data_IF_375144384269
#
_entry.id   IF_375144384269
#
_cell.length_a   1.000
_cell.length_b   1.000
_cell.length_c   1.000
_cell.angle_alpha   90.00
_cell.angle_beta   90.00
_cell.angle_gamma   90.00
#
_symmetry.space_group_name_H-M   'P 1'
#
loop_
_entity.id
_entity.type
_entity.pdbx_description
1 polymer ?
#
# COMPACT_ATOMS: atom_id res chain seq x y z
N UNK A 1 23.69 8.96 12.42
CA UNK A 1 22.48 9.98 12.77
C UNK A 1 21.57 9.19 12.27
N UNK A 2 20.64 8.64 13.07
CA UNK A 2 19.62 7.88 13.08
C UNK A 2 18.09 8.94 12.57
N UNK A 3 17.42 9.48 11.31
CA UNK A 3 16.73 10.47 11.62
C UNK A 3 15.89 10.18 11.60
N UNK A 4 14.74 10.35 12.25
CA UNK A 4 12.97 9.78 11.88
C UNK A 4 13.01 9.79 10.42
N UNK A 5 12.07 8.80 9.63
CA UNK A 5 11.96 8.53 8.75
C UNK A 5 10.30 8.44 8.43
N UNK A 6 9.47 9.36 8.34
CA UNK A 6 8.15 9.15 7.97
C UNK A 6 7.51 10.89 7.46
N UNK A 7 8.12 11.41 8.08
CA UNK A 7 7.46 13.09 7.20
C UNK A 7 8.08 13.59 6.05
N UNK A 8 7.04 13.89 5.48
CA UNK A 8 8.18 15.38 4.41
C UNK A 8 8.81 16.14 4.41
N UNK A 9 9.83 15.88 5.55
CA UNK A 9 10.52 16.18 6.11
C UNK A 9 11.82 16.79 5.20
N UNK A 10 12.01 18.13 4.05
CA UNK A 10 13.11 18.54 3.61
C UNK A 10 14.44 18.21 4.22
N UNK A 11 14.92 17.20 3.62
CA UNK A 11 16.36 16.86 3.46
C UNK A 11 17.09 18.28 3.41
N UNK A 12 17.73 17.87 4.41
CA UNK A 12 18.69 19.60 4.57
C UNK A 12 19.73 19.79 3.24
N UNK A 13 19.34 20.69 2.85
CA UNK A 13 19.78 21.38 1.24
C UNK A 13 21.48 21.21 1.72
N UNK A 14 21.86 21.18 2.66
CA UNK A 14 23.31 20.54 2.74
C UNK A 14 24.19 19.40 2.96
N UNK A 15 23.34 18.46 2.88
CA UNK A 15 23.58 17.10 3.21
C UNK A 15 23.87 16.33 1.68
N UNK A 16 25.11 15.99 1.43
CA UNK A 16 25.88 15.32 0.24
C UNK A 16 25.39 14.01 0.43
N UNK A 17 24.83 13.56 -0.90
CA UNK A 17 24.98 12.16 -1.09
C UNK A 17 26.16 11.50 -1.88
N UNK A 18 26.98 10.33 -1.62
CA UNK A 18 27.50 9.55 -2.47
C UNK A 18 27.25 8.60 -3.28
N UNK A 19 26.65 8.05 -4.70
CA UNK A 19 26.82 7.25 -5.57
C UNK A 19 27.47 6.21 -6.53
N UNK A 20 28.91 6.14 -5.33
CA UNK A 20 29.92 5.39 -5.60
C UNK A 20 28.80 4.24 -6.42
N UNK A 21 28.40 3.43 -5.88
CA UNK A 21 27.60 2.15 -6.45
C UNK A 21 27.04 1.85 -7.22
N UNK A 22 26.69 3.11 -8.02
CA UNK A 22 26.12 3.83 -9.20
C UNK A 22 26.99 3.81 -10.47
N UNK A 23 28.48 4.11 -9.93
CA UNK A 23 29.67 4.45 -10.92
C UNK A 23 30.12 6.30 -11.02
N UNK A 24 29.63 6.69 -10.00
CA UNK A 24 29.53 8.52 -9.99
C UNK A 24 30.87 8.87 -9.54
N UNK A 25 31.73 9.66 -9.42
CA UNK A 25 32.62 9.99 -8.79
C UNK A 25 32.48 11.15 -8.12
N UNK A 26 31.65 11.93 -8.22
CA UNK A 26 31.39 13.03 -7.30
C UNK A 26 30.09 13.06 -6.50
N UNK A 27 29.76 14.07 -5.30
CA UNK A 27 29.04 13.83 -4.45
C UNK A 27 28.07 14.50 -5.15
N UNK A 28 26.25 14.19 -4.35
CA UNK A 28 25.30 15.09 -5.25
C UNK A 28 24.30 15.80 -4.02
N UNK A 29 23.91 16.95 -4.29
CA UNK A 29 22.53 17.22 -3.18
C UNK A 29 21.62 16.67 -3.20
N UNK A 30 20.83 17.13 -2.02
CA UNK A 30 19.41 16.01 -1.82
C UNK A 30 18.72 16.28 -2.52
N UNK A 31 17.94 16.92 -3.32
CA UNK A 31 17.30 17.66 -4.03
C UNK A 31 17.80 16.99 -5.58
N UNK A 32 18.77 16.29 -6.04
CA UNK A 32 19.39 15.62 -6.91
C UNK A 32 19.00 14.41 -6.99
N UNK A 33 19.26 13.21 -5.65
CA UNK A 33 18.36 12.32 -5.50
C UNK A 33 17.30 11.59 -4.16
N UNK A 34 16.77 13.20 -4.25
CA UNK A 34 15.43 12.88 -3.31
C UNK A 34 14.48 11.90 -3.66
N UNK A 35 14.30 11.32 -5.02
CA UNK A 35 13.26 10.34 -5.05
C UNK A 35 13.84 9.04 -5.62
N UNK A 36 15.07 8.85 -5.28
CA UNK A 36 15.92 8.22 -5.34
C UNK A 36 16.46 6.91 -4.11
N UNK A 37 16.13 7.81 -3.22
CA UNK A 37 16.83 7.66 -1.62
C UNK A 37 15.66 6.28 -1.24
N UNK A 38 14.67 6.57 -0.90
CA UNK A 38 13.73 5.08 -0.86
C UNK A 38 13.60 3.75 -1.42
N UNK A 39 14.08 3.86 -3.34
CA UNK A 39 14.59 3.26 -4.17
C UNK A 39 16.12 2.36 -3.12
N UNK A 40 16.93 3.20 -3.16
CA UNK A 40 18.38 2.52 -3.03
C UNK A 40 18.07 2.00 -1.38
N UNK A 41 17.84 2.51 -0.47
CA UNK A 41 17.54 2.10 0.38
C UNK A 41 16.80 0.70 0.73
N UNK A 42 15.81 0.54 -0.20
CA UNK A 42 15.05 -1.18 -0.32
C UNK A 42 16.20 -2.04 -1.30
N UNK A 43 16.97 -1.25 -2.52
CA UNK A 43 17.93 -2.49 -3.01
C UNK A 43 18.71 -3.14 -2.01
N UNK A 44 19.28 -2.37 -0.90
CA UNK A 44 20.23 -2.20 0.00
C UNK A 44 19.47 -3.31 1.20
N UNK A 45 18.55 -3.37 1.54
CA UNK A 45 17.75 -3.97 1.94
C UNK A 45 17.51 -5.38 1.82
N UNK A 46 16.84 -5.31 0.47
CA UNK A 46 16.67 -6.70 -0.26
C UNK A 46 18.14 -7.49 -0.68
N UNK A 47 18.79 -6.96 -1.23
CA UNK A 47 20.83 -7.66 -1.51
C UNK A 47 21.04 -7.76 0.26
N UNK A 48 21.29 -7.72 0.98
CA UNK A 48 21.21 -8.08 2.28
C UNK A 48 20.88 -9.43 2.86
N UNK A 49 19.27 -8.90 2.69
CA UNK A 49 18.07 -9.96 3.02
C UNK A 49 18.36 -11.23 2.49
N UNK A 50 18.81 -10.97 1.36
CA UNK A 50 18.28 -12.43 0.28
C UNK A 50 19.93 -13.36 0.59
N UNK A 51 20.94 -12.30 0.92
CA UNK A 51 22.48 -13.46 1.29
C UNK A 51 22.03 -13.84 2.47
N UNK A 52 21.54 -13.39 3.31
CA UNK A 52 21.34 -13.70 4.79
C UNK A 52 20.79 -15.10 5.09
N UNK A 53 19.54 -14.94 4.56
CA UNK A 53 18.17 -15.94 4.15
C UNK A 53 17.72 -15.99 2.66
N UNK A 54 18.33 -16.87 2.27
CA UNK A 54 18.69 -17.33 0.87
C UNK A 54 17.27 -17.85 0.53
N UNK A 55 16.62 -18.95 1.19
CA UNK A 55 15.38 -19.66 0.96
C UNK A 55 13.91 -18.36 1.41
N UNK A 56 13.84 -17.65 1.56
CA UNK A 56 12.91 -16.48 2.64
C UNK A 56 12.83 -15.81 1.89
N UNK A 57 11.43 -15.23 1.09
CA UNK A 57 11.01 -14.06 0.44
C UNK A 57 11.01 -13.31 1.87
N UNK A 58 11.64 -11.61 1.40
CA UNK A 58 11.63 -10.62 1.80
C UNK A 58 10.28 -10.09 2.00
N UNK A 59 9.60 -9.62 2.45
CA UNK A 59 8.42 -8.93 2.68
C UNK A 59 9.05 -7.30 3.54
N UNK A 60 8.67 -6.15 2.53
CA UNK A 60 9.08 -5.14 3.52
C UNK A 60 8.16 -3.94 2.97
N UNK A 61 7.51 -3.37 3.61
CA UNK A 61 6.63 -2.50 3.96
C UNK A 61 7.39 -0.81 3.26
N UNK A 62 6.83 0.20 2.17
CA UNK A 62 7.64 1.32 1.99
C UNK A 62 6.93 2.18 1.82
N UNK A 63 7.22 3.43 1.87
CA UNK A 63 6.10 4.64 1.95
C UNK A 63 6.77 5.32 1.13
N UNK A 64 7.89 4.71 0.27
CA UNK A 64 8.71 5.69 -0.66
C UNK A 64 9.55 4.88 -1.81
N UNK A 65 9.30 5.29 -3.02
CA UNK A 65 10.23 4.63 -4.01
C UNK A 65 10.47 5.16 -5.22
N UNK A 66 11.13 4.46 -6.46
CA UNK A 66 11.39 4.83 -7.59
C UNK A 66 10.73 3.73 -8.37
N UNK A 67 10.79 4.51 -9.91
CA UNK A 67 10.37 3.25 -11.02
C UNK A 67 11.35 2.06 -10.87
N UNK A 68 10.78 1.11 -11.10
CA UNK A 68 11.59 -0.24 -10.98
C UNK A 68 11.51 -1.04 -9.58
N UNK A 69 11.47 -0.10 -8.13
CA UNK A 69 11.53 -0.47 -6.86
C UNK A 69 10.69 -1.81 -6.82
N UNK A 70 9.71 -2.30 -7.35
CA UNK A 70 8.97 -3.43 -7.26
C UNK A 70 9.87 -4.40 -7.42
N UNK A 71 10.98 -4.82 -8.10
CA UNK A 71 11.63 -5.52 -8.32
C UNK A 71 12.23 -6.02 -6.93
N UNK A 72 12.37 -5.10 -5.97
CA UNK A 72 13.28 -5.10 -4.57
C UNK A 72 12.23 -5.89 -3.50
N UNK A 73 11.30 -6.08 -3.70
CA UNK A 73 10.14 -6.98 -2.80
C UNK A 73 9.42 -5.41 -1.96
N UNK A 74 8.97 -4.48 -3.11
CA UNK A 74 7.81 -3.36 -2.26
C UNK A 74 6.82 -3.82 -2.08
N UNK A 75 6.15 -3.76 -0.84
CA UNK A 75 4.78 -3.76 -0.50
C UNK A 75 4.08 -2.26 -0.17
N UNK A 76 3.98 -1.25 -0.93
CA UNK A 76 3.74 0.08 -0.38
C UNK A 76 2.50 0.20 -0.14
N UNK A 77 1.69 1.58 0.67
CA UNK A 77 0.78 1.44 1.37
C UNK A 77 0.45 3.36 0.74
N UNK A 78 -0.71 3.54 0.70
CA UNK A 78 -0.73 5.44 0.15
C UNK A 78 -0.75 5.99 1.59
N UNK A 79 -0.13 6.07 2.44
CA UNK A 79 0.62 6.89 3.74
C UNK A 79 -0.50 7.28 4.64
N UNK A 80 -0.71 8.03 5.63
CA UNK A 80 -1.52 8.68 6.66
C UNK A 80 -2.92 8.98 5.97
N UNK A 81 -3.78 8.49 5.47
CA UNK A 81 -5.38 8.80 4.85
C UNK A 81 -5.92 9.37 6.15
N UNK A 82 -6.87 10.23 6.01
CA UNK A 82 -7.80 10.37 7.06
C UNK A 82 -8.77 9.64 7.12
N UNK A 83 -9.52 9.48 8.41
CA UNK A 83 -11.02 8.02 8.46
C UNK A 83 -11.72 9.21 8.04
N UNK A 84 -11.70 9.39 6.68
CA UNK A 84 -13.05 10.01 6.02
C UNK A 84 -13.83 9.13 4.71
N UNK A 85 -15.23 9.35 4.20
CA UNK A 85 -15.38 8.71 3.21
C UNK A 85 -14.71 9.26 1.78
N UNK A 86 -14.15 10.70 1.76
CA UNK A 86 -13.19 10.99 0.87
C UNK A 86 -11.84 10.63 0.97
N UNK A 87 -11.43 9.84 2.18
CA UNK A 87 -10.14 9.19 2.07
C UNK A 87 -10.34 7.74 1.35
N UNK A 88 -11.33 7.14 2.09
CA UNK A 88 -11.96 5.60 1.05
C UNK A 88 -11.84 5.98 -0.08
N UNK A 89 -12.73 6.85 -0.72
CA UNK A 89 -12.92 6.97 -1.97
C UNK A 89 -11.85 7.60 -2.91
N UNK A 90 -10.88 8.10 -2.40
CA UNK A 90 -9.31 8.13 -3.20
C UNK A 90 -9.14 7.30 -2.97
N UNK A 91 -8.93 5.97 -2.14
CA UNK A 91 -7.99 4.91 -2.61
C UNK A 91 -7.97 3.53 -3.59
N UNK A 92 -9.00 3.59 -4.50
CA UNK A 92 -8.82 3.33 -5.90
C UNK A 92 -7.96 3.54 -6.74
N UNK A 93 -8.47 5.15 -7.13
CA UNK A 93 -7.91 5.73 -8.43
C UNK A 93 -6.18 5.78 -7.80
N UNK A 94 -5.77 5.82 -6.57
CA UNK A 94 -4.54 5.65 -6.49
C UNK A 94 -3.55 3.64 -6.43
N UNK A 95 -4.88 3.20 -6.32
CA UNK A 95 -3.97 1.63 -6.23
C UNK A 95 -3.92 1.80 -7.94
N UNK A 96 -5.29 2.07 -8.87
CA UNK A 96 -5.31 1.71 -9.87
C UNK A 96 -3.92 2.15 -10.94
N UNK A 97 -3.73 3.82 -10.19
CA UNK A 97 -2.32 4.67 -11.40
C UNK A 97 -1.12 3.84 -10.41
N UNK A 98 -0.99 3.08 -8.92
CA UNK A 98 0.55 2.74 -9.04
C UNK A 98 0.53 1.13 -9.90
N UNK A 99 -0.57 0.77 -9.79
CA UNK A 99 -1.02 -1.40 -10.24
C UNK A 99 -0.32 -0.96 -11.85
N UNK A 100 -1.40 -0.01 -12.14
CA UNK A 100 -0.56 0.19 -14.25
C UNK A 100 0.31 0.93 -14.23
N UNK A 101 0.79 1.27 -12.78
CA UNK A 101 2.58 1.63 -12.91
C UNK A 101 3.60 0.50 -12.30
N UNK A 102 3.44 -0.78 -12.59
CA UNK A 102 4.34 -1.68 -12.51
C UNK A 102 4.28 -1.72 -10.45
N UNK A 103 3.47 -1.16 -9.63
CA UNK A 103 3.65 -1.37 -8.51
C UNK A 103 2.29 -2.10 -7.96
N UNK A 104 2.39 -3.62 -7.58
CA UNK A 104 1.12 -4.38 -7.73
C UNK A 104 0.30 -4.51 -6.27
N UNK A 105 1.74 -4.42 -5.26
CA UNK A 105 0.94 -4.90 -3.67
C UNK A 105 0.76 -3.32 -3.13
N UNK A 106 0.46 -2.20 -4.02
CA UNK A 106 0.30 -1.06 -3.64
C UNK A 106 -1.32 -0.91 -2.79
N UNK A 107 -1.58 -0.63 -1.08
CA UNK A 107 -2.69 -0.78 -0.72
C UNK A 107 -2.84 0.29 0.47
N UNK A 108 -4.06 0.83 1.28
CA UNK A 108 -4.49 1.37 2.03
C UNK A 108 -4.29 1.19 3.62
N UNK A 109 -3.98 1.96 4.76
CA UNK A 109 -4.63 1.78 5.86
C UNK A 109 -5.90 1.10 5.85
N UNK A 110 -6.33 0.29 6.18
CA UNK A 110 -7.96 0.16 5.90
C UNK A 110 -8.43 0.23 7.22
N UNK A 111 -10.06 1.15 7.46
CA UNK A 111 -10.31 1.81 8.02
C UNK A 111 -9.85 3.40 8.32
N UNK A 112 -8.81 3.82 7.60
CA UNK A 112 -8.05 5.12 7.62
C UNK A 112 -6.90 5.28 8.87
N UNK A 113 -6.34 6.20 8.75
CA UNK A 113 -5.07 6.28 9.50
C UNK A 113 -4.92 7.57 10.38
N UNK A 114 -5.67 8.53 10.11
CA UNK A 114 -5.84 10.05 10.73
C UNK A 114 -6.94 10.44 10.61
N UNK A 115 -7.43 10.84 12.40
CA UNK A 115 -8.48 12.26 12.76
C UNK A 115 -9.84 10.79 12.68
N UNK A 116 -11.05 11.62 12.15
CA UNK A 116 -11.89 10.92 11.92
C UNK A 116 -12.93 11.22 13.43
N UNK A 117 -14.18 10.99 12.90
CA UNK A 117 -15.11 10.19 13.96
C UNK A 117 -16.02 9.31 14.49
N UNK A 118 -15.11 8.92 14.26
CA UNK A 118 -15.66 7.19 14.89
C UNK A 118 -16.57 6.72 13.91
N UNK A 119 -16.73 6.73 12.53
CA UNK A 119 -18.00 6.09 11.88
C UNK A 119 -17.71 4.66 11.38
N UNK A 120 -18.18 3.52 12.20
CA UNK A 120 -18.42 2.12 11.93
C UNK A 120 -18.45 2.19 10.59
N UNK A 121 -19.77 3.04 10.02
CA UNK A 121 -20.65 2.17 8.54
C UNK A 121 -18.79 2.46 7.47
N UNK A 122 -18.72 3.77 7.98
CA UNK A 122 -16.98 3.83 7.32
C UNK A 122 -15.86 2.81 7.08
N UNK A 123 -15.95 2.70 8.55
CA UNK A 123 -14.61 1.35 8.98
C UNK A 123 -15.09 0.05 8.29
N UNK A 124 -16.42 -0.24 8.71
CA UNK A 124 -16.52 -1.83 7.76
C UNK A 124 -17.00 -1.68 6.75
N UNK A 125 -17.24 -0.31 5.49
CA UNK A 125 -17.13 -0.27 3.89
C UNK A 125 -15.64 -0.84 3.45
N UNK A 126 -14.72 0.18 4.28
CA UNK A 126 -13.13 0.39 3.95
C UNK A 126 -12.46 -1.00 4.26
N UNK A 127 -13.28 -1.75 5.22
CA UNK A 127 -12.58 -3.37 5.21
C UNK A 127 -13.21 -4.23 4.36
N UNK A 128 -14.56 -3.79 3.99
CA UNK A 128 -15.01 -4.60 3.07
C UNK A 128 -14.23 -4.34 1.34
N UNK A 129 -13.65 -3.56 1.55
CA UNK A 129 -13.45 -3.17 0.28
C UNK A 129 -11.90 -3.46 0.60
N UNK A 130 -11.08 -3.13 1.03
CA UNK A 130 -9.36 -4.05 1.65
C UNK A 130 -9.77 -5.46 1.15
N UNK A 131 -10.75 -6.52 1.58
CA UNK A 131 -10.90 -8.07 1.10
C UNK A 131 -10.48 -8.12 0.04
N UNK A 132 -10.55 -7.47 -1.36
CA UNK A 132 -10.49 -7.20 -2.30
C UNK A 132 -9.00 -6.65 -2.94
N UNK A 133 -8.35 -5.94 -2.18
CA UNK A 133 -7.04 -4.73 -2.48
C UNK A 133 -5.83 -6.18 -2.25
N UNK A 134 -4.76 -5.89 -3.19
CA UNK A 134 -3.56 -6.48 -2.67
C UNK A 134 -2.97 -6.91 -1.39
N UNK A 135 -3.26 -5.85 -0.35
CA UNK A 135 -2.80 -5.95 1.23
C UNK A 135 -4.46 -5.94 2.03
N UNK A 136 -4.66 -6.52 3.26
CA UNK A 136 -5.58 -6.73 4.02
C UNK A 136 -4.43 -6.14 5.60
N UNK A 137 -4.35 -4.90 5.70
CA UNK A 137 -3.78 -4.02 6.96
C UNK A 137 -5.12 -2.91 7.70
N UNK A 138 -5.40 -3.28 7.89
CA UNK A 138 -6.13 -2.21 8.97
C UNK A 138 -5.33 -1.93 9.87
N UNK A 139 -4.95 -0.22 9.95
CA UNK A 139 -4.40 0.34 10.91
C UNK A 139 -4.52 1.68 10.91
N UNK A 140 -4.14 2.20 12.35
CA UNK A 140 -4.17 4.03 12.33
C UNK A 140 -3.83 4.49 13.44
N UNK A 141 -3.98 5.53 13.62
CA UNK A 141 -3.74 6.35 15.33
C UNK A 141 -4.34 5.77 16.20
N UNK A 142 -3.12 5.20 17.18
CA UNK A 142 -3.36 4.98 18.69
C UNK A 142 -3.05 6.39 19.82
N UNK A 143 -3.99 7.04 19.45
CA UNK A 143 -3.81 8.63 20.04
C UNK A 143 -4.09 8.25 21.67
N UNK A 144 -4.93 7.49 21.94
CA UNK A 144 -5.17 7.46 23.28
C UNK A 144 -4.16 6.20 24.38
N UNK A 145 -3.15 5.93 23.25
CA UNK A 145 -1.55 5.81 23.93
C UNK A 145 -0.49 6.61 24.48
N UNK A 146 -0.90 8.00 24.34
CA UNK A 146 -0.45 9.06 24.67
C UNK A 146 -1.15 10.17 24.96
N UNK A 147 -2.16 9.94 24.58
CA UNK A 147 -3.26 10.99 25.74
C UNK A 147 -4.48 10.30 25.57
N UNK A 148 -4.62 9.92 27.33
CA UNK A 148 -5.79 9.30 27.43
C UNK A 148 -7.29 9.81 27.02
N UNK A 149 -7.28 11.53 26.94
CA UNK A 149 -8.44 12.77 26.34
C UNK A 149 -7.94 12.55 24.59
N UNK A 150 -7.28 11.93 24.35
CA UNK A 150 -7.48 12.35 22.84
C UNK A 150 -8.55 11.19 22.35
N UNK A 151 -9.50 11.81 21.25
CA UNK A 151 -9.93 10.70 20.54
C UNK A 151 -9.03 9.41 19.84
N UNK A 152 -9.83 8.13 19.71
CA UNK A 152 -9.05 7.18 19.28
C UNK A 152 -9.80 6.18 18.78
N UNK A 153 -9.81 6.22 17.59
CA UNK A 153 -10.69 4.92 17.04
C UNK A 153 -9.74 4.05 16.58
N UNK A 154 -10.11 2.57 17.00
CA UNK A 154 -9.28 1.04 17.12
C UNK A 154 -9.27 1.00 15.52
N UNK A 155 -8.51 0.37 15.09
CA UNK A 155 -7.84 -0.27 14.11
C UNK A 155 -8.13 -1.79 13.53
N UNK A 156 -7.91 -2.22 14.64
CA UNK A 156 -7.83 -3.90 14.57
C UNK A 156 -9.47 -4.44 14.43
N UNK A 157 -10.27 -5.03 13.70
CA UNK A 157 -11.03 -5.22 13.44
C UNK A 157 -11.66 -6.63 14.88
N UNK A 158 -11.08 -6.94 16.02
CA UNK A 158 -11.31 -7.39 17.20
C UNK A 158 -11.47 -6.60 18.19
N UNK A 159 -11.33 -5.44 18.15
CA UNK A 159 -11.25 -4.02 19.06
C UNK A 159 -12.88 -3.51 18.91
N UNK A 160 -13.40 -3.74 17.45
CA UNK A 160 -14.96 -3.20 17.33
C UNK A 160 -16.23 -4.04 17.66
N UNK A 161 -17.24 -3.38 18.29
CA UNK A 161 -17.97 -3.25 18.90
C UNK A 161 -19.35 -4.25 18.04
N UNK A 162 -19.72 -4.87 18.86
CA UNK A 162 -21.07 -5.74 17.30
C UNK A 162 -22.01 -4.20 17.06
N UNK A 163 -22.96 -4.88 16.04
CA UNK A 163 -22.55 -5.83 15.19
C UNK A 163 -21.45 -6.07 14.18
N UNK A 164 -20.54 -4.72 14.10
CA UNK A 164 -19.89 -4.33 12.92
C UNK A 164 -18.86 -5.31 13.05
N UNK A 165 -18.03 -5.55 14.38
CA UNK A 165 -17.06 -6.88 14.02
C UNK A 165 -17.46 -8.21 13.59
N UNK A 166 -18.82 -8.57 13.20
CA UNK A 166 -19.37 -9.69 12.95
C UNK A 166 -19.61 -9.30 11.26
N UNK A 167 -19.79 -8.51 10.94
CA UNK A 167 -19.99 -8.43 9.06
C UNK A 167 -17.92 -8.00 8.92
N UNK A 168 -17.37 -7.48 9.52
CA UNK A 168 -15.77 -7.36 9.09
C UNK A 168 -15.06 -8.71 9.24
N UNK A 169 -15.48 -9.63 10.13
CA UNK A 169 -15.21 -10.95 10.21
C UNK A 169 -15.21 -12.06 8.90
N UNK A 170 -16.84 -11.43 8.34
CA UNK A 170 -17.20 -11.92 7.21
C UNK A 170 -16.64 -11.44 6.14
N UNK A 171 -15.67 -10.47 5.79
CA UNK A 171 -14.95 -10.34 4.54
C UNK A 171 -13.40 -10.57 4.53
N UNK A 172 -13.16 -10.85 6.29
CA UNK A 172 -11.73 -11.30 6.46
C UNK A 172 -12.03 -12.79 6.22
N UNK A 173 -13.00 -13.61 6.39
CA UNK A 173 -13.40 -14.57 6.52
C UNK A 173 -13.14 -14.76 4.18
N UNK A 174 -13.50 -14.04 3.91
CA UNK A 174 -13.66 -14.06 2.25
C UNK A 174 -12.90 -13.98 1.87
N UNK A 175 -11.59 -13.14 2.81
CA UNK A 175 -10.32 -13.08 1.92
C UNK A 175 -9.61 -14.53 1.95
N UNK A 176 -9.64 -14.77 3.46
CA UNK A 176 -9.17 -16.03 3.45
C UNK A 176 -9.39 -17.42 2.39
N UNK A 177 -10.93 -17.46 2.21
CA UNK A 177 -11.43 -18.53 1.05
C UNK A 177 -11.09 -18.05 0.14
N UNK A 178 -10.42 -16.46 -0.34
CA UNK A 178 -9.66 -16.50 -1.52
C UNK A 178 -8.11 -16.30 -1.72
N UNK A 179 -7.71 -17.00 -1.14
CA UNK A 179 -6.25 -17.24 -0.62
C UNK A 179 -5.74 -18.26 -2.27
N UNK A 180 -6.49 -19.15 -2.42
CA UNK A 180 -5.64 -19.93 -3.72
C UNK A 180 -5.73 -18.55 -5.01
N UNK A 181 -6.72 -17.95 -5.13
CA UNK A 181 -6.74 -16.66 -6.46
C UNK A 181 -5.92 -15.54 -5.86
N UNK A 182 -6.38 -15.17 -5.06
CA UNK A 182 -5.37 -14.27 -5.01
C UNK A 182 -3.79 -14.50 -4.78
N UNK A 183 -2.80 -15.31 -4.72
CA UNK A 183 -1.61 -16.17 -4.75
C UNK A 183 -1.57 -16.34 -6.15
N UNK A 184 -2.74 -17.04 -6.65
CA UNK A 184 -2.42 -16.84 -8.80
C UNK A 184 -2.50 -16.06 -9.13
N UNK A 185 -3.09 -14.68 -8.50
CA UNK A 185 -2.49 -13.39 -9.40
C UNK A 185 -1.87 -13.02 -9.21
N UNK A 186 -0.99 -13.23 -7.80
CA UNK A 186 0.73 -12.64 -7.30
C UNK A 186 1.67 -13.78 -8.54
N UNK A 187 1.15 -14.75 -8.68
CA UNK A 187 2.03 -15.63 -9.52
C UNK A 187 1.87 -14.86 -11.01
N UNK A 188 0.86 -14.47 -11.02
CA UNK A 188 0.66 -13.87 -12.80
C UNK A 188 1.49 -12.60 -13.31
N UNK A 189 0.97 -11.83 -12.09
CA UNK A 189 2.34 -10.66 -11.44
C UNK A 189 3.67 -10.49 -11.81
N UNK A 190 4.01 -11.50 -11.10
CA UNK A 190 5.72 -11.96 -11.20
C UNK A 190 5.64 -12.48 -12.36
N UNK A 191 4.99 -13.48 -13.14
CA UNK A 191 5.39 -14.19 -14.34
C UNK A 191 5.34 -12.81 -15.22
N UNK A 192 4.65 -12.06 -15.49
CA UNK A 192 4.13 -11.18 -16.83
C UNK A 192 3.96 -9.59 -16.44
N UNK A 193 4.21 -9.34 -15.30
CA UNK A 193 3.55 -7.98 -14.69
C UNK A 193 2.13 -7.77 -14.85
N UNK A 194 1.43 -8.77 -15.03
CA UNK A 194 -0.33 -8.15 -14.73
C UNK A 194 -0.52 -7.46 -13.67
N UNK A 195 -1.35 -5.92 -13.60
CA UNK A 195 -1.74 -5.99 -12.45
C UNK A 195 -2.53 -6.72 -11.03
N UNK A 196 -1.82 -6.44 -10.25
CA UNK A 196 -3.30 -7.39 -8.88
C UNK A 196 -4.63 -6.67 -9.04
N UNK A 197 -4.66 -5.29 -9.18
CA UNK A 197 -5.98 -4.35 -9.73
C UNK A 197 -5.85 -3.28 -10.63
N UNK A 198 -6.63 -4.45 -11.51
CA UNK A 198 -6.78 -3.58 -13.05
C UNK A 198 -8.18 -2.30 -13.04
N UNK A 199 -7.82 -1.28 -13.35
CA UNK A 199 -9.52 -0.78 -14.02
C UNK A 199 -10.05 -1.42 -15.22
N UNK A 200 -11.49 -0.94 -15.66
CA UNK A 200 -11.90 -2.28 -16.52
C UNK A 200 -11.67 -2.18 -17.71
N UNK A 201 -10.99 -0.88 -18.12
CA UNK A 201 -10.29 -1.00 -19.47
C UNK A 201 -9.06 -1.80 -19.90
N UNK A 202 -8.30 -2.14 -19.15
CA UNK A 202 -7.42 -3.43 -19.09
C UNK A 202 -7.85 -4.54 -19.41
N UNK A 203 -9.20 -4.71 -19.32
CA UNK A 203 -9.61 -6.63 -19.79
C UNK A 203 -10.24 -5.94 -20.89
N UNK A 204 -11.21 -4.84 -20.90
CA UNK A 204 -12.09 -4.15 -22.02
C UNK A 204 -11.48 -2.95 -22.74
N UNK A 205 -10.46 -2.95 -23.74
CA UNK A 205 -10.26 -2.00 -23.99
C UNK A 205 -10.68 -0.77 -25.38
N UNK A 206 -11.78 -2.04 -25.95
CA UNK A 206 -12.52 -1.75 -27.20
C UNK A 206 -13.94 -1.56 -26.37
N UNK A 207 -14.23 -1.37 -25.12
CA UNK A 207 -15.70 -0.53 -24.40
C UNK A 207 -15.56 0.48 -24.00
N UNK A 208 -16.68 1.26 -24.34
CA UNK A 208 -15.57 2.77 -24.37
C UNK A 208 -16.95 3.53 -22.87
N UNK A 209 -17.57 2.23 -22.81
CA UNK A 209 -17.92 2.29 -20.73
C UNK A 209 -17.42 2.36 -19.61
N UNK A 210 -15.96 0.92 -20.28
CA UNK A 210 -15.34 0.75 -19.12
C UNK A 210 -14.14 1.88 -19.56
N UNK A 211 -13.79 2.38 -20.76
CA UNK A 211 -12.90 3.43 -20.67
C UNK A 211 -13.35 4.40 -19.65
N UNK A 212 -14.45 5.10 -19.27
CA UNK A 212 -15.11 6.07 -18.58
C UNK A 212 -15.20 5.78 -17.23
N UNK A 213 -15.18 4.07 -16.71
CA UNK A 213 -15.48 4.41 -15.31
C UNK A 213 -14.09 4.26 -14.85
N UNK A 214 -14.20 5.22 -13.29
CA UNK A 214 -13.21 5.12 -12.73
C UNK A 214 -13.16 4.91 -11.03
N UNK A 215 -14.33 3.82 -10.85
CA UNK A 215 -15.15 3.38 -9.63
C UNK A 215 -15.26 2.06 -9.53
N UNK A 216 -14.73 1.28 -10.01
CA UNK A 216 -14.49 -0.32 -10.26
C UNK A 216 -13.37 -1.12 -10.12
N UNK A 217 -13.38 -2.02 -9.47
CA UNK A 217 -11.94 -2.97 -9.41
C UNK A 217 -12.18 -3.93 -10.76
N UNK A 218 -11.22 -4.74 -11.07
CA UNK A 218 -11.44 -5.81 -11.68
C UNK A 218 -10.39 -6.57 -11.32
N UNK A 219 -10.69 -7.22 -10.52
CA UNK A 219 -10.06 -8.87 -10.65
C UNK A 219 -10.02 -9.76 -11.92
N UNK A 220 -8.70 -10.45 -12.49
CA UNK A 220 -9.48 -11.00 -13.84
C UNK A 220 -10.69 -12.21 -14.37
N UNK A 221 -11.58 -12.39 -12.90
CA UNK A 221 -12.61 -13.42 -12.76
C UNK A 221 -13.45 -13.17 -11.45
N UNK A 222 -13.71 -12.19 -11.50
CA UNK A 222 -14.63 -11.87 -9.93
C UNK A 222 -16.32 -12.23 -10.37
N UNK A 223 -16.94 -13.05 -10.69
CA UNK A 223 -18.31 -13.60 -11.35
C UNK A 223 -18.74 -13.48 -10.04
N UNK A 224 -20.17 -12.33 -9.66
CA UNK A 224 -20.82 -12.71 -8.58
C UNK A 224 -21.86 -13.84 -9.13
#
# INVERSE_FOLDING_TARGET
>A
MVGRFGRTGKTPSSLYHNLKDYGYKRLFKADEVHNIYGHTWTKLLYNNYAKEYPQKRLFSLNRSGFSGSQRYGIFPWSGDVSRTWGGLNAQLPVMLGMSMSGVPYIHADAGGFAGGEGDNELYVRWLQFAAFTPIFRPHGTALDSIDKTAFSFPSEPALIEQPYRNIVKEAIQLRYKLLPYNYTLAYKQTATGEPLVAPLYYHFPQDTVALNIRMNLCGAKISW
#
